data_IF_630903324962
#
_entry.id   IF_630903324962
#
_cell.length_a   1.000
_cell.length_b   1.000
_cell.length_c   1.000
_cell.angle_alpha   90.00
_cell.angle_beta   90.00
_cell.angle_gamma   90.00
#
_symmetry.space_group_name_H-M   'P 1'
#
loop_
_entity.id
_entity.type
_entity.pdbx_description
1 polymer ?
#
# COMPACT_ATOMS: atom_id res chain seq x y z
N UNK A 1 -21.78 15.67 1.99
CA UNK A 1 -19.97 15.63 2.06
C UNK A 1 -19.68 15.64 3.36
N UNK A 2 -19.05 14.63 4.23
CA UNK A 2 -18.66 14.99 5.68
C UNK A 2 -18.57 13.64 6.57
N UNK A 3 -19.01 12.70 5.83
CA UNK A 3 -19.31 11.57 6.83
C UNK A 3 -18.28 10.66 6.98
N UNK A 4 -16.58 10.63 6.24
CA UNK A 4 -15.45 9.60 6.88
C UNK A 4 -14.39 10.24 6.48
N UNK A 5 -13.41 10.54 7.69
CA UNK A 5 -12.50 11.29 7.65
C UNK A 5 -10.82 10.93 7.13
N UNK A 6 -10.91 9.35 6.63
CA UNK A 6 -10.60 8.47 5.66
C UNK A 6 -11.24 7.08 5.15
N UNK A 7 -10.44 6.60 4.02
CA UNK A 7 -10.37 5.49 3.43
C UNK A 7 -9.09 4.56 3.39
N UNK A 8 -10.17 3.29 3.48
CA UNK A 8 -9.21 1.99 4.03
C UNK A 8 -9.34 1.31 2.80
N UNK A 9 -8.38 1.13 1.61
CA UNK A 9 -8.91 -0.05 0.38
C UNK A 9 -8.67 -1.67 0.88
N UNK A 10 -8.92 -2.34 0.99
CA UNK A 10 -8.75 -4.04 1.68
C UNK A 10 -8.03 -4.74 0.50
N UNK A 11 -7.56 -5.91 1.10
CA UNK A 11 -6.85 -6.90 0.29
C UNK A 11 -8.02 -7.27 -0.60
N UNK A 12 -7.99 -8.04 -1.44
CA UNK A 12 -9.08 -9.02 -2.12
C UNK A 12 -8.48 -9.75 -3.48
N UNK A 13 -9.22 -11.07 -3.95
CA UNK A 13 -8.05 -11.86 -4.65
C UNK A 13 -8.10 -11.48 -6.27
N UNK A 14 -9.00 -10.34 -6.64
CA UNK A 14 -9.60 -10.29 -8.25
C UNK A 14 -8.32 -9.40 -8.48
N UNK A 15 -8.42 -8.55 -9.85
CA UNK A 15 -7.64 -7.36 -9.97
C UNK A 15 -8.33 -6.27 -9.79
N UNK A 16 -7.41 -4.97 -9.52
CA UNK A 16 -8.47 -3.53 -9.30
C UNK A 16 -9.70 -3.32 -10.39
N UNK A 17 -9.31 -3.32 -11.23
CA UNK A 17 -10.22 -3.46 -12.68
C UNK A 17 -11.74 -4.24 -12.29
N UNK A 18 -11.52 -5.25 -11.99
CA UNK A 18 -12.68 -6.23 -11.83
C UNK A 18 -13.67 -5.76 -10.31
N UNK A 19 -12.79 -5.50 -9.50
CA UNK A 19 -13.38 -5.70 -7.65
C UNK A 19 -14.52 -4.41 -7.57
N UNK A 20 -15.32 -4.70 -8.61
CA UNK A 20 -16.35 -3.67 -8.06
C UNK A 20 -16.13 -2.16 -8.36
N UNK A 21 -16.30 -1.78 -7.11
CA UNK A 21 -16.50 -0.48 -7.20
C UNK A 21 -15.34 0.60 -6.82
N UNK A 22 -14.10 -0.79 -6.65
CA UNK A 22 -12.79 -0.58 -5.93
C UNK A 22 -12.53 0.98 -6.54
N UNK A 23 -12.10 1.36 -8.34
CA UNK A 23 -11.46 2.12 -9.00
C UNK A 23 -12.48 3.20 -8.73
N UNK A 24 -13.61 3.26 -8.83
CA UNK A 24 -14.80 4.45 -8.52
C UNK A 24 -13.96 4.52 -7.45
N UNK A 25 -14.07 4.16 -6.46
CA UNK A 25 -14.06 4.64 -4.82
C UNK A 25 -12.90 5.58 -4.95
N UNK A 26 -11.66 5.12 -5.59
CA UNK A 26 -10.22 5.54 -5.36
C UNK A 26 -10.43 6.75 -6.06
N UNK A 27 -10.70 6.80 -7.83
CA UNK A 27 -10.51 7.66 -7.89
C UNK A 27 -11.99 9.15 -7.19
N UNK A 28 -12.31 8.79 -6.82
CA UNK A 28 -13.27 9.64 -5.88
C UNK A 28 -12.66 10.01 -4.84
N UNK A 29 -11.58 9.53 -3.98
CA UNK A 29 -11.21 9.77 -3.10
C UNK A 29 -9.91 10.34 -3.04
N UNK A 30 -9.33 10.28 -4.08
CA UNK A 30 -7.89 10.04 -4.04
C UNK A 30 -7.24 12.13 -4.58
N UNK A 31 -6.88 12.13 -3.25
CA UNK A 31 -6.47 13.60 -3.04
C UNK A 31 -7.43 14.36 -2.31
N UNK A 32 -8.34 13.91 -1.83
CA UNK A 32 -9.54 14.45 -0.92
C UNK A 32 -9.89 14.27 0.46
N UNK A 33 -9.39 12.86 0.64
CA UNK A 33 -9.18 11.83 2.19
C UNK A 33 -7.59 11.30 2.56
N UNK A 34 -7.59 11.26 3.05
CA UNK A 34 -6.10 10.38 3.59
C UNK A 34 -7.14 8.88 2.86
N UNK A 35 -6.18 8.21 2.02
CA UNK A 35 -6.33 6.71 1.73
C UNK A 35 -5.17 5.98 2.21
N UNK A 36 -5.71 4.80 2.29
CA UNK A 36 -4.74 3.91 2.96
C UNK A 36 -5.11 2.32 1.87
N UNK A 37 -4.63 2.23 1.02
CA UNK A 37 -4.34 1.14 0.22
C UNK A 37 -3.23 -0.45 0.45
N UNK A 38 -4.42 -1.70 0.98
CA UNK A 38 -3.73 -3.19 1.27
C UNK A 38 -3.76 -4.02 0.01
N UNK A 39 -2.57 -4.03 -0.43
CA UNK A 39 -2.40 -5.80 -1.30
C UNK A 39 -3.67 -4.58 -2.91
N UNK A 40 -4.94 -5.30 -2.82
CA UNK A 40 -5.28 -5.30 -4.37
C UNK A 40 -5.65 -3.37 -3.78
N UNK A 41 -5.80 -2.76 -2.98
CA UNK A 41 -6.05 -1.34 -2.40
C UNK A 41 -4.65 -0.37 -3.07
N UNK A 42 -3.47 -1.09 -2.61
CA UNK A 42 -2.47 -0.64 -3.44
C UNK A 42 -2.08 -0.50 -4.62
N UNK A 43 -2.42 -2.13 -5.45
CA UNK A 43 -2.87 -1.81 -6.93
C UNK A 43 -3.27 -0.86 -7.55
N UNK A 44 -4.61 -1.01 -6.86
CA UNK A 44 -5.48 0.29 -7.29
C UNK A 44 -5.21 1.79 -7.02
N UNK A 45 -4.62 1.75 -6.33
CA UNK A 45 -4.36 3.86 -6.09
C UNK A 45 -3.02 3.75 -7.08
N UNK A 46 -2.16 2.63 -7.37
CA UNK A 46 -1.00 2.93 -8.21
C UNK A 46 -1.85 2.78 -10.06
N UNK A 47 -2.47 2.24 -9.71
CA UNK A 47 -3.59 2.33 -11.48
C UNK A 47 -4.14 3.38 -11.60
N UNK A 48 -4.93 3.65 -11.01
CA UNK A 48 -5.43 5.24 -10.96
C UNK A 48 -4.69 6.46 -11.19
N UNK A 49 -3.38 6.23 -10.98
CA UNK A 49 -2.06 7.50 -10.98
C UNK A 49 -1.26 6.28 -12.10
N UNK A 50 -1.83 5.60 -13.14
CA UNK A 50 -0.88 5.66 -14.65
C UNK A 50 0.34 4.62 -14.07
N UNK A 51 0.59 4.04 -12.53
CA UNK A 51 1.40 3.32 -12.79
C UNK A 51 0.88 1.64 -13.35
N UNK A 52 1.75 1.04 -13.16
CA UNK A 52 1.53 -0.58 -14.01
C UNK A 52 1.63 -1.57 -13.35
N UNK A 53 0.82 -2.84 -13.69
CA UNK A 53 0.72 -4.24 -12.94
C UNK A 53 1.43 -4.84 -13.68
N UNK A 54 2.71 -5.51 -12.96
CA UNK A 54 3.35 -6.86 -13.73
C UNK A 54 3.21 -7.79 -13.01
N UNK A 55 3.44 -9.07 -13.46
CA UNK A 55 3.94 -10.17 -12.98
C UNK A 55 5.27 -10.24 -11.71
N UNK A 56 5.01 -10.50 -10.36
CA UNK A 56 6.24 -10.75 -9.90
C UNK A 56 6.85 -11.59 -9.77
N UNK A 57 8.44 -11.53 -9.36
CA UNK A 57 9.45 -12.57 -9.72
C UNK A 57 9.22 -13.94 -9.55
N UNK A 58 8.35 -14.37 -8.56
CA UNK A 58 7.85 -15.53 -8.00
C UNK A 58 6.91 -15.28 -7.14
N UNK A 59 5.95 -15.98 -7.30
CA UNK A 59 4.78 -15.85 -6.70
C UNK A 59 4.56 -16.64 -5.53
N UNK A 60 4.29 -15.13 -4.64
CA UNK A 60 3.76 -15.21 -2.94
C UNK A 60 2.44 -15.36 -2.38
N UNK A 61 2.86 -17.00 -1.46
CA UNK A 61 1.60 -17.12 -0.86
C UNK A 61 2.14 -17.60 0.45
N UNK A 62 1.65 -16.97 1.15
CA UNK A 62 2.20 -17.03 2.82
C UNK A 62 3.01 -16.90 3.01
N UNK A 63 3.87 -16.56 2.09
CA UNK A 63 5.65 -16.41 2.54
C UNK A 63 6.20 -14.92 2.97
N UNK A 64 7.11 -14.97 4.18
CA UNK A 64 7.51 -13.84 4.45
C UNK A 64 8.79 -13.58 3.82
N UNK A 65 8.76 -12.36 3.64
CA UNK A 65 9.81 -11.32 3.17
C UNK A 65 10.49 -10.30 3.87
N UNK A 66 12.09 -10.06 3.80
CA UNK A 66 12.23 -9.16 3.85
C UNK A 66 11.74 -7.72 3.10
N UNK A 67 11.86 -6.89 3.75
CA UNK A 67 11.77 -5.67 2.95
C UNK A 67 12.36 -4.73 3.31
N UNK A 68 13.35 -3.47 2.59
CA UNK A 68 14.44 -2.18 3.07
C UNK A 68 13.01 -1.17 2.65
N UNK A 69 12.09 -0.44 4.24
CA UNK A 69 11.57 0.87 4.19
C UNK A 69 12.71 1.72 4.37
N UNK A 70 11.99 3.35 3.89
CA UNK A 70 12.48 4.80 3.81
C UNK A 70 10.97 5.18 4.89
N UNK A 71 12.12 6.29 5.76
CA UNK A 71 11.36 6.68 6.80
C UNK A 71 10.11 7.46 6.79
N UNK A 72 9.30 7.22 6.16
CA UNK A 72 7.92 7.48 5.53
C UNK A 72 7.12 7.63 6.24
N UNK A 73 5.79 7.93 6.15
CA UNK A 73 4.45 7.74 7.04
C UNK A 73 4.43 6.39 7.71
N UNK A 74 4.34 5.72 6.86
CA UNK A 74 3.56 4.29 7.34
C UNK A 74 4.46 3.46 8.44
N UNK A 75 6.09 4.16 7.76
CA UNK A 75 7.65 3.28 8.39
C UNK A 75 8.12 4.37 9.52
N UNK A 76 7.30 5.37 9.83
CA UNK A 76 8.09 6.21 11.32
C UNK A 76 8.51 5.64 12.31
N UNK A 77 9.69 6.08 13.14
CA UNK A 77 10.28 4.94 13.95
C UNK A 77 10.15 3.87 13.68
N UNK A 78 10.22 2.87 12.76
CA UNK A 78 10.30 1.63 12.66
C UNK A 78 11.69 1.16 12.14
N UNK A 79 11.77 -0.23 12.19
CA UNK A 79 13.46 -0.56 11.65
C UNK A 79 13.58 -0.45 10.01
N UNK A 80 14.91 -0.25 9.64
CA UNK A 80 14.47 0.01 8.30
C UNK A 80 15.03 -1.52 7.27
N UNK A 81 14.75 -2.34 8.06
CA UNK A 81 14.65 -4.27 7.40
C UNK A 81 13.52 -4.43 8.15
N UNK A 82 12.29 -5.31 8.32
CA UNK A 82 11.26 -5.61 8.45
C UNK A 82 10.82 -6.59 7.69
N UNK A 83 10.26 -7.97 8.38
CA UNK A 83 9.98 -8.89 7.90
C UNK A 83 8.08 -8.77 7.95
N UNK A 84 7.59 -9.14 6.21
CA UNK A 84 6.23 -9.03 5.88
C UNK A 84 5.39 -10.36 5.26
N UNK A 85 4.18 -10.48 5.56
CA UNK A 85 3.75 -11.32 4.75
C UNK A 85 3.04 -11.33 3.18
N UNK A 86 3.60 -11.88 2.08
CA UNK A 86 2.98 -11.86 1.20
C UNK A 86 1.98 -12.27 0.50
N UNK A 87 1.41 -12.44 0.18
CA UNK A 87 0.30 -13.45 -0.90
C UNK A 87 -0.29 -13.11 -2.31
N UNK A 88 0.81 -12.21 -2.95
CA UNK A 88 0.53 -11.50 -4.60
C UNK A 88 1.34 -12.41 -5.38
N UNK A 89 0.83 -12.53 -6.28
CA UNK A 89 1.48 -12.63 -7.74
C UNK A 89 2.02 -11.27 -8.56
N UNK A 90 1.29 -10.22 -8.18
CA UNK A 90 1.44 -9.34 -8.64
C UNK A 90 1.88 -8.06 -8.25
N UNK A 91 2.67 -7.18 -8.67
CA UNK A 91 3.39 -6.25 -7.93
C UNK A 91 3.32 -5.08 -9.42
N UNK A 92 3.48 -3.77 -8.58
CA UNK A 92 3.01 -2.25 -9.40
C UNK A 92 4.99 -2.02 -9.70
N UNK A 93 4.77 -1.43 -11.15
CA UNK A 93 5.95 -0.96 -11.73
C UNK A 93 5.18 0.13 -12.38
N UNK A 94 6.77 1.14 -13.06
CA UNK A 94 6.47 2.03 -13.47
C UNK A 94 5.65 3.32 -13.09
N UNK A 95 6.24 3.71 -11.41
CA UNK A 95 5.62 4.49 -10.53
C UNK A 95 5.87 5.64 -10.75
N UNK A 96 4.49 6.18 -11.32
CA UNK A 96 5.02 7.97 -11.18
C UNK A 96 5.70 8.93 -10.71
N UNK A 97 6.05 9.62 -10.46
CA UNK A 97 6.90 10.46 -10.26
C UNK A 97 6.16 11.24 -8.77
N UNK A 98 5.14 11.28 -8.93
CA UNK A 98 4.00 11.90 -7.73
C UNK A 98 3.89 11.06 -6.35
N UNK A 99 4.73 9.59 -6.74
CA UNK A 99 4.93 8.51 -5.48
C UNK A 99 6.32 8.45 -5.23
N UNK A 100 6.84 8.53 -4.08
CA UNK A 100 7.91 8.00 -3.71
C UNK A 100 7.82 6.34 -3.19
N UNK A 101 8.57 5.60 -3.63
CA UNK A 101 8.55 3.95 -3.00
C UNK A 101 9.51 4.06 -1.72
N UNK A 102 8.04 3.55 -0.87
CA UNK A 102 8.75 3.48 0.42
C UNK A 102 9.09 2.09 1.12
N UNK A 103 8.82 1.34 0.12
CA UNK A 103 9.75 0.25 0.47
C UNK A 103 9.54 -0.55 -0.56
N UNK A 104 10.87 -1.59 -0.66
CA UNK A 104 11.26 -3.12 -1.64
C UNK A 104 11.80 -4.04 -0.87
N UNK A 105 11.64 -4.84 -1.59
CA UNK A 105 12.32 -6.22 -1.05
C UNK A 105 13.71 -6.23 -2.20
N UNK A 106 14.64 -7.04 -1.47
CA UNK A 106 15.95 -7.32 -2.09
C UNK A 106 15.61 -7.47 -3.82
N UNK A 107 15.18 -7.89 -4.39
CA UNK A 107 14.91 -7.93 -5.72
C UNK A 107 14.11 -6.95 -6.39
N UNK A 108 14.49 -5.56 -5.81
CA UNK A 108 13.45 -4.65 -6.05
C UNK A 108 12.14 -4.23 -6.39
N UNK A 109 11.47 -5.24 -5.94
CA UNK A 109 10.02 -5.44 -5.96
C UNK A 109 9.24 -4.05 -5.56
N UNK A 110 8.10 -3.27 -5.91
CA UNK A 110 7.72 -2.15 -4.99
C UNK A 110 7.19 -2.82 -3.67
N UNK A 111 7.10 -2.72 -2.72
CA UNK A 111 6.57 -3.28 -1.67
C UNK A 111 5.40 -1.83 -0.79
N UNK A 112 5.86 -0.74 -1.25
CA UNK A 112 4.94 0.50 -0.55
C UNK A 112 5.18 1.51 -1.37
N UNK A 113 4.46 2.63 -1.57
CA UNK A 113 4.76 4.00 -2.44
C UNK A 113 3.53 4.94 -1.16
N UNK A 114 4.25 5.88 -1.44
CA UNK A 114 3.43 7.04 -0.59
C UNK A 114 3.50 8.36 -1.61
N UNK A 115 2.47 9.19 -1.59
CA UNK A 115 2.47 10.51 -2.15
C UNK A 115 1.40 11.61 -1.43
N UNK A 116 1.99 12.49 -0.63
CA UNK A 116 1.61 13.24 0.43
C UNK A 116 0.72 14.65 0.06
N UNK A 117 1.12 14.50 -1.45
CA UNK A 117 -0.21 15.43 -2.35
C UNK A 117 -1.21 14.93 -2.16
N UNK A 118 -0.88 13.83 -2.41
CA UNK A 118 -2.41 12.96 -2.88
C UNK A 118 -3.22 12.23 -1.71
N UNK A 119 -2.41 12.42 -0.99
CA UNK A 119 -2.60 12.27 1.20
C UNK A 119 -3.16 10.18 0.57
N UNK A 120 -1.89 10.11 -0.20
CA UNK A 120 -2.07 8.45 -0.77
C UNK A 120 -1.49 7.62 0.04
N UNK A 121 -1.45 6.25 0.53
CA UNK A 121 -0.58 5.40 1.00
C UNK A 121 -1.07 4.15 0.33
N UNK A 122 0.12 3.36 0.15
CA UNK A 122 -0.33 2.19 -0.67
C UNK A 122 1.05 1.02 -0.02
N UNK A 123 0.64 -0.47 0.31
CA UNK A 123 1.69 -1.31 1.22
C UNK A 123 0.84 -2.18 0.02
N UNK A 124 2.26 -3.33 -0.37
CA UNK A 124 1.73 -4.23 -1.01
C UNK A 124 1.29 -5.77 -0.21
N UNK A 125 1.96 -5.74 1.13
CA UNK A 125 1.86 -7.12 1.90
C UNK A 125 0.39 -6.39 3.01
N UNK A 126 0.29 -7.44 3.60
CA UNK A 126 -0.77 -7.72 4.80
C UNK A 126 -0.35 -7.12 5.84
N UNK A 127 -0.45 -5.97 6.61
CA UNK A 127 -0.14 -5.65 8.03
C UNK A 127 -1.10 -5.96 8.88
N UNK A 128 -1.91 -6.97 8.60
CA UNK A 128 -3.03 -7.34 9.58
C UNK A 128 -2.57 -8.95 9.66
N UNK A 129 -1.56 -9.26 8.83
CA UNK A 129 -0.75 -10.80 9.15
C UNK A 129 -0.54 -11.05 10.35
N UNK A 130 -0.44 -11.86 11.00
CA UNK A 130 0.65 -12.59 12.24
C UNK A 130 1.62 -12.41 12.28
N UNK A 131 2.77 -12.70 11.30
CA UNK A 131 3.86 -12.95 11.15
C UNK A 131 4.27 -11.59 10.56
N UNK A 132 3.45 -10.32 10.09
CA UNK A 132 4.30 -9.17 9.61
C UNK A 132 4.33 -8.55 10.47
N UNK A 133 6.13 -8.28 10.82
CA UNK A 133 6.74 -7.50 11.86
C UNK A 133 6.06 -5.98 11.97
N UNK A 134 5.67 -5.53 12.96
CA UNK A 134 4.90 -3.92 12.85
C UNK A 134 3.64 -3.41 12.41
N UNK A 135 3.20 -4.44 11.77
CA UNK A 135 1.93 -4.10 11.32
C UNK A 135 0.73 -3.26 11.72
N UNK A 136 0.63 -3.40 13.35
CA UNK A 136 -0.36 -2.24 13.77
C UNK A 136 0.11 -0.98 14.03
N UNK A 137 1.89 -1.13 14.14
CA UNK A 137 2.60 -0.21 14.69
C UNK A 137 2.41 1.06 12.66
N UNK A 138 2.82 0.28 11.98
CA UNK A 138 2.56 0.97 10.74
C UNK A 138 0.72 1.86 10.26
N UNK A 139 -0.55 0.84 10.86
CA UNK A 139 -1.31 1.81 10.87
C UNK A 139 -1.31 2.93 11.97
N UNK A 140 -0.83 2.57 12.87
CA UNK A 140 -1.44 3.67 14.27
C UNK A 140 -0.21 4.92 13.32
N UNK A 141 0.96 4.89 12.92
CA UNK A 141 1.67 6.00 12.31
C UNK A 141 0.48 6.42 11.31
N UNK A 142 0.11 5.90 10.31
CA UNK A 142 -0.88 6.72 9.70
C UNK A 142 -1.98 7.13 10.03
N UNK A 143 -2.85 6.74 10.84
CA UNK A 143 -3.81 7.46 11.71
C UNK A 143 -3.43 8.99 12.52
N UNK A 144 -2.35 8.50 13.21
CA UNK A 144 -1.54 9.59 13.55
C UNK A 144 -1.06 10.60 12.92
N UNK A 145 -0.29 10.26 11.80
CA UNK A 145 -0.34 11.39 10.47
C UNK A 145 -1.15 12.41 10.35
N UNK A 146 -2.22 11.79 9.66
CA UNK A 146 -3.52 12.24 9.08
C UNK A 146 -4.37 12.69 9.89
N UNK A 147 -4.05 12.68 11.13
CA UNK A 147 -5.19 13.12 12.38
C UNK A 147 -6.84 12.69 12.39
N UNK A 148 -6.83 11.12 12.25
CA UNK A 148 -7.68 10.44 11.57
C UNK A 148 -8.62 10.05 12.91
N UNK A 149 -8.38 9.97 14.28
CA UNK A 149 -8.42 10.00 15.52
C UNK A 149 -8.86 11.30 16.38
#
# INVERSE_FOLDING_TARGET
EGKYTAVVLSPGPEKPHSAGRLMEVTHHYLGKLPILGICLGHQAIGLACEAHLEKAKKPMHGKLSEIITEEEVLFQSLPKAINVVRYHSLILSEIPSQFNITAKTKDEEVMAIESKELMACGIQFHPEAILTEYGLEMLRNWVTFYNIV
#
